data_IF_903907569921
#
_entry.id   IF_903907569921
#
_cell.length_a   1.000
_cell.length_b   1.000
_cell.length_c   1.000
_cell.angle_alpha   90.00
_cell.angle_beta   90.00
_cell.angle_gamma   90.00
#
_symmetry.space_group_name_H-M   'P 1'
#
loop_
_entity.id
_entity.type
_entity.pdbx_description
1 polymer ?
#
# COMPACT_ATOMS: atom_id res chain seq x y z
N UNK A 1 11.83 -14.98 0.41
CA UNK A 1 9.68 -14.46 0.89
C UNK A 1 9.79 -13.49 0.16
N UNK A 2 9.28 -13.19 -1.30
CA UNK A 2 8.77 -12.16 -1.81
C UNK A 2 8.23 -11.17 -0.86
N UNK A 3 8.15 -10.10 -0.62
CA UNK A 3 7.53 -9.25 0.24
C UNK A 3 6.60 -7.83 -0.76
N UNK A 4 5.66 -7.60 -1.09
CA UNK A 4 5.29 -6.03 -1.96
C UNK A 4 4.89 -5.03 -1.09
N UNK A 5 5.90 -4.16 -1.90
CA UNK A 5 6.27 -2.84 -1.18
C UNK A 5 5.31 -1.71 -2.66
N UNK A 6 5.04 -1.19 -1.82
CA UNK A 6 3.83 0.14 -2.26
C UNK A 6 4.10 1.63 -1.77
N UNK A 7 4.40 2.95 -2.27
CA UNK A 7 5.06 3.72 -2.01
C UNK A 7 3.84 4.83 -2.35
N UNK A 8 3.22 5.19 -0.94
CA UNK A 8 1.81 6.09 -1.07
C UNK A 8 2.33 7.64 -1.81
N UNK A 9 1.62 7.67 -2.65
CA UNK A 9 1.74 8.56 -3.49
C UNK A 9 1.25 10.17 -3.13
N UNK A 10 0.73 10.04 -1.56
CA UNK A 10 0.45 11.90 -1.19
C UNK A 10 1.53 12.16 -0.20
N UNK A 11 1.98 10.85 0.59
CA UNK A 11 3.19 11.77 1.77
C UNK A 11 4.80 10.99 0.98
N UNK A 12 4.72 10.02 0.25
CA UNK A 12 5.71 9.22 -0.33
C UNK A 12 6.24 8.27 0.82
N UNK A 13 5.37 7.94 1.72
CA UNK A 13 5.69 6.92 3.36
C UNK A 13 5.70 5.55 2.34
N UNK A 14 7.00 5.10 2.24
CA UNK A 14 7.18 3.79 1.77
C UNK A 14 6.36 2.09 2.69
N UNK A 15 5.17 1.98 2.38
CA UNK A 15 4.50 0.48 3.19
C UNK A 15 4.69 -0.30 2.12
N UNK A 16 4.85 -1.63 3.61
CA UNK A 16 5.48 -3.01 2.90
C UNK A 16 4.36 -3.76 3.69
N UNK A 17 4.26 -5.01 2.97
CA UNK A 17 3.36 -6.45 3.21
C UNK A 17 4.14 -7.64 3.29
N UNK A 18 3.73 -8.70 3.90
CA UNK A 18 4.17 -10.54 3.22
C UNK A 18 2.81 -10.73 2.15
N UNK A 19 2.37 -9.98 2.13
CA UNK A 19 1.16 -10.22 0.74
C UNK A 19 0.19 -8.99 0.49
N UNK A 20 -0.53 -8.95 -0.72
CA UNK A 20 -1.10 -8.16 -1.37
C UNK A 20 -2.24 -7.58 -0.37
N UNK A 21 -2.81 -8.42 0.30
CA UNK A 21 -4.02 -8.04 1.14
C UNK A 21 -3.17 -7.75 3.08
N UNK A 22 -2.17 -8.10 3.45
CA UNK A 22 -1.59 -6.92 4.31
C UNK A 22 -0.67 -5.89 3.86
N UNK A 23 -0.56 -5.61 2.54
CA UNK A 23 -0.32 -4.46 1.94
C UNK A 23 -1.47 -3.46 2.53
N UNK A 24 -2.63 -3.98 1.37
CA UNK A 24 -3.87 -3.64 1.69
C UNK A 24 -4.72 -2.92 2.62
N UNK A 25 -4.23 -3.69 4.06
CA UNK A 25 -4.81 -3.47 5.35
C UNK A 25 -3.90 -2.29 5.94
N UNK A 26 -2.29 -2.12 5.38
CA UNK A 26 -1.77 -1.19 6.31
C UNK A 26 -1.82 0.02 5.54
N UNK A 27 -1.77 -0.13 4.12
CA UNK A 27 -1.87 1.08 3.31
C UNK A 27 -3.09 1.69 3.25
N UNK A 28 -4.94 1.12 3.44
CA UNK A 28 -5.71 2.01 3.87
C UNK A 28 -5.63 2.12 5.60
N UNK A 29 -5.08 1.51 6.47
CA UNK A 29 -4.68 2.59 8.25
C UNK A 29 -3.89 3.26 7.55
N UNK A 30 -2.63 3.25 7.02
CA UNK A 30 -2.05 4.51 6.59
C UNK A 30 -3.11 5.45 6.36
N UNK A 31 -3.96 5.09 4.99
CA UNK A 31 -4.61 6.61 4.43
C UNK A 31 -5.65 7.18 5.56
N UNK A 32 -6.81 6.04 6.09
CA UNK A 32 -7.43 6.65 7.82
C UNK A 32 -6.96 7.42 8.32
N UNK A 33 -5.57 7.14 8.75
CA UNK A 33 -4.90 7.92 9.83
C UNK A 33 -4.34 9.30 9.13
N UNK A 34 -3.76 9.09 8.20
CA UNK A 34 -2.94 10.31 7.86
C UNK A 34 -3.69 11.26 6.22
N UNK A 35 -4.28 10.69 5.62
CA UNK A 35 -5.53 11.10 4.79
C UNK A 35 -6.66 10.51 5.10
N UNK A 36 -7.47 11.18 5.83
CA UNK A 36 -8.49 10.34 6.24
C UNK A 36 -10.08 11.48 5.62
N UNK A 37 -9.15 12.74 4.88
CA UNK A 37 -9.76 13.81 3.82
C UNK A 37 -10.46 12.72 2.54
N UNK A 38 -9.39 12.12 2.41
CA UNK A 38 -9.05 11.55 0.72
C UNK A 38 -10.44 10.44 0.10
N UNK A 39 -11.21 10.04 1.04
CA UNK A 39 -11.94 8.83 0.85
C UNK A 39 -11.46 7.57 0.10
N UNK A 40 -10.24 7.39 0.91
CA UNK A 40 -9.73 6.18 0.11
C UNK A 40 -10.23 5.07 0.44
N UNK A 41 -10.80 4.47 -0.74
CA UNK A 41 -11.71 3.24 -0.55
C UNK A 41 -10.06 1.72 -0.74
N UNK A 42 -11.14 0.53 0.07
CA UNK A 42 -9.96 -0.96 -0.76
C UNK A 42 -10.18 -0.73 -1.90
N UNK A 43 -11.11 -0.84 -2.59
CA UNK A 43 -10.96 -0.83 -3.77
C UNK A 43 -9.94 0.30 -5.05
N UNK A 44 -9.66 1.10 -4.48
CA UNK A 44 -8.50 2.19 -4.70
C UNK A 44 -7.36 1.34 -4.60
N UNK A 45 -7.29 1.05 -2.99
CA UNK A 45 -5.91 0.69 -2.73
C UNK A 45 -5.50 -0.73 -3.26
N UNK A 46 -6.66 -1.34 -3.47
CA UNK A 46 -6.12 -2.82 -4.39
C UNK A 46 -5.84 -2.48 -5.50
N UNK A 47 -6.16 -1.80 -6.48
CA UNK A 47 -5.67 -1.29 -7.85
C UNK A 47 -4.08 -0.52 -7.73
N UNK A 48 -4.32 0.10 -6.90
CA UNK A 48 -2.94 0.86 -6.60
C UNK A 48 -1.73 -0.08 -6.31
N UNK A 49 -2.12 -1.10 -5.59
CA UNK A 49 -1.19 -2.17 -5.21
C UNK A 49 -1.11 -3.20 -6.85
N UNK A 50 -1.96 -3.38 -7.01
CA UNK A 50 -1.47 -4.09 -8.64
C UNK A 50 -0.38 -3.13 -9.71
N UNK A 51 -1.28 -2.25 -9.38
CA UNK A 51 -0.48 -1.13 -10.66
C UNK A 51 1.16 -0.86 -10.27
N UNK A 52 1.40 -0.57 -8.74
CA UNK A 52 2.62 0.21 -8.71
C UNK A 52 3.35 -0.50 -7.61
N UNK A 53 2.71 -1.58 -6.92
CA UNK A 53 3.22 -2.26 -5.83
C UNK A 53 4.21 -3.28 -6.19
N UNK A 54 5.57 -3.21 -6.04
CA UNK A 54 6.65 -4.19 -6.28
C UNK A 54 7.38 -5.36 -5.52
N UNK A 55 7.83 -6.68 -6.13
CA UNK A 55 8.61 -7.51 -5.36
C UNK A 55 9.48 -7.25 -4.72
N UNK A 56 9.89 -7.16 -3.37
CA UNK A 56 11.86 -6.72 -3.07
C UNK A 56 11.55 -8.64 -2.38
N UNK A 57 12.41 -8.54 -3.37
CA UNK A 57 13.13 -9.84 -2.85
C UNK A 57 14.81 -9.45 -2.59
N UNK A 58 15.30 -9.21 -1.40
CA UNK A 58 16.40 -8.82 -0.87
C UNK A 58 17.03 -9.98 -1.91
N UNK A 59 18.15 -9.14 -2.14
CA UNK A 59 19.10 -9.84 -3.56
C UNK A 59 20.45 -9.99 -2.74
#
# INVERSE_FOLDING_TARGET
>A
MSMRVVECNICGETLTGATDEELLKRLRSHMESEHSSTGFDEAQGREMIQAEAYDASDS
#
